data_IF_796600777479
#
_entry.id   IF_796600777479
#
_cell.length_a   1.000
_cell.length_b   1.000
_cell.length_c   1.000
_cell.angle_alpha   90.00
_cell.angle_beta   90.00
_cell.angle_gamma   90.00
#
_symmetry.space_group_name_H-M   'P 1'
#
loop_
_entity.id
_entity.type
_entity.pdbx_description
1 polymer ?
#
# COMPACT_ATOMS: atom_id res chain seq x y z
N UNK A 1 14.86 -10.92 14.74
CA UNK A 1 14.14 -9.61 14.48
C UNK A 1 13.41 -9.26 13.76
N UNK A 2 12.54 -8.02 13.68
CA UNK A 2 11.85 -8.12 13.06
C UNK A 2 11.93 -6.56 12.10
N UNK A 3 10.92 -6.90 10.99
CA UNK A 3 11.93 -6.13 9.43
C UNK A 3 10.41 -4.91 9.12
N UNK A 4 11.18 -4.02 8.94
CA UNK A 4 10.43 -2.94 8.63
C UNK A 4 10.71 -2.29 7.24
N UNK A 5 9.52 -1.95 6.35
CA UNK A 5 9.68 -1.61 5.10
C UNK A 5 9.18 0.04 4.82
N UNK A 6 9.29 0.77 4.19
CA UNK A 6 8.79 1.97 4.51
C UNK A 6 9.24 2.46 2.73
N UNK A 7 8.08 2.24 1.67
CA UNK A 7 8.22 2.66 0.25
C UNK A 7 7.09 3.62 -0.08
N UNK A 8 7.69 5.08 -0.11
CA UNK A 8 6.75 6.41 0.32
C UNK A 8 6.61 6.93 -1.63
N UNK A 9 6.10 7.70 -2.27
CA UNK A 9 6.08 8.45 -2.95
C UNK A 9 6.62 7.58 -4.18
N UNK A 10 6.50 6.33 -4.58
CA UNK A 10 6.31 5.51 -5.46
C UNK A 10 4.97 5.08 -6.28
N UNK A 11 5.12 4.67 -7.39
CA UNK A 11 4.08 4.38 -8.47
C UNK A 11 4.50 2.95 -9.09
N UNK A 12 3.72 2.12 -8.60
CA UNK A 12 4.16 0.89 -8.85
C UNK A 12 3.26 0.43 -10.36
N UNK A 13 2.16 0.92 -10.83
CA UNK A 13 1.69 0.79 -12.29
C UNK A 13 2.71 1.57 -13.23
N UNK A 14 3.46 2.37 -13.14
CA UNK A 14 4.44 3.15 -13.77
C UNK A 14 5.91 2.78 -13.66
N UNK A 15 6.84 2.84 -13.98
CA UNK A 15 8.11 2.46 -14.38
C UNK A 15 8.78 4.05 -14.64
N UNK A 16 9.01 4.82 -13.37
CA UNK A 16 9.69 6.46 -13.50
C UNK A 16 11.12 6.46 -14.08
N UNK A 17 11.77 6.90 -14.51
CA UNK A 17 13.07 7.26 -15.37
C UNK A 17 14.28 7.13 -13.77
N UNK A 18 15.26 6.21 -13.41
CA UNK A 18 15.97 5.74 -12.57
C UNK A 18 15.22 5.41 -11.30
N UNK A 19 14.08 4.89 -11.61
CA UNK A 19 13.07 4.09 -10.47
C UNK A 19 13.22 2.92 -10.49
N UNK A 20 12.85 1.89 -10.01
CA UNK A 20 12.32 0.82 -9.81
C UNK A 20 11.67 -0.32 -10.21
N UNK A 21 12.10 -1.04 -10.64
CA UNK A 21 10.95 -2.12 -11.27
C UNK A 21 9.92 -2.69 -10.12
N UNK A 22 9.09 -3.88 -10.82
CA UNK A 22 8.06 -4.06 -9.68
C UNK A 22 9.17 -5.02 -8.43
N UNK A 23 9.45 -5.86 -9.35
CA UNK A 23 10.13 -7.29 -8.80
C UNK A 23 11.16 -6.16 -7.96
N UNK A 24 12.11 -5.51 -7.94
CA UNK A 24 12.44 -5.04 -6.65
C UNK A 24 11.99 -4.63 -5.42
N UNK A 25 10.86 -3.80 -5.60
CA UNK A 25 10.20 -3.95 -4.68
C UNK A 25 8.95 -5.26 -3.77
N UNK A 26 9.12 -5.72 -4.44
CA UNK A 26 8.81 -7.22 -4.14
C UNK A 26 10.06 -7.70 -2.87
N UNK A 27 11.27 -7.60 -3.80
CA UNK A 27 12.11 -8.05 -3.02
C UNK A 27 12.57 -7.61 -1.59
N UNK A 28 12.41 -6.22 -1.71
CA UNK A 28 12.77 -5.69 -0.48
C UNK A 28 11.82 -5.58 0.79
N UNK A 29 10.11 -5.86 0.14
CA UNK A 29 9.16 -6.22 1.14
C UNK A 29 8.86 -7.96 1.36
N UNK A 30 9.49 -8.31 0.75
CA UNK A 30 9.69 -10.02 0.63
C UNK A 30 9.47 -9.89 2.34
N UNK A 31 8.32 -11.11 2.65
CA UNK A 31 8.09 -11.57 4.33
C UNK A 31 8.51 -10.45 5.42
N UNK A 32 8.35 -8.80 5.15
CA UNK A 32 8.34 -8.10 5.67
C UNK A 32 7.53 -8.08 7.17
N UNK A 33 7.70 -7.92 8.34
CA UNK A 33 6.61 -8.00 9.80
C UNK A 33 5.98 -6.45 9.13
N UNK A 34 6.05 -5.72 8.76
CA UNK A 34 5.24 -4.51 8.63
C UNK A 34 6.05 -3.72 7.49
N UNK A 35 5.32 -3.72 6.22
CA UNK A 35 5.26 -2.62 5.02
C UNK A 35 4.54 -1.07 5.31
N UNK A 36 5.06 -0.45 5.07
CA UNK A 36 4.33 1.26 5.02
C UNK A 36 4.35 1.28 3.72
N UNK A 37 3.33 1.63 2.56
CA UNK A 37 3.53 1.79 1.33
C UNK A 37 2.49 2.63 1.00
N UNK A 38 2.87 3.75 -0.66
CA UNK A 38 1.96 4.29 -1.07
C UNK A 38 0.73 3.90 -1.50
N UNK A 39 -0.23 4.37 -1.48
CA UNK A 39 -1.73 4.23 -1.31
C UNK A 39 -2.24 5.36 -1.93
N UNK A 40 -2.10 6.44 -2.69
CA UNK A 40 -3.34 7.89 -2.90
C UNK A 40 -3.52 7.39 -3.22
N UNK A 41 -4.13 6.75 -4.50
CA UNK A 41 -5.37 6.79 -5.15
C UNK A 41 -5.93 5.58 -5.75
N UNK A 42 -7.41 5.52 -5.39
CA UNK A 42 -7.87 4.88 -6.21
C UNK A 42 -8.06 4.07 -7.47
N UNK A 43 -8.75 3.45 -7.81
CA UNK A 43 -8.45 2.97 -9.61
C UNK A 43 -9.05 4.17 -10.62
N UNK A 44 -9.92 4.84 -9.96
CA UNK A 44 -10.66 5.87 -10.80
C UNK A 44 -9.70 6.75 -11.18
N UNK A 45 -9.73 7.10 -10.18
CA UNK A 45 -8.11 7.82 -9.68
C UNK A 45 -7.41 8.44 -10.10
N UNK A 46 -6.47 7.09 -10.77
CA UNK A 46 -5.47 6.31 -11.34
C UNK A 46 -5.35 6.93 -12.56
N UNK A 47 -6.36 6.94 -13.10
CA UNK A 47 -6.44 6.68 -14.82
C UNK A 47 -6.30 8.12 -15.33
N UNK A 48 -6.17 8.88 -14.11
CA UNK A 48 -5.80 10.54 -14.99
C UNK A 48 -4.59 10.82 -13.93
N UNK A 49 -3.69 10.08 -13.30
CA UNK A 49 -2.85 10.96 -12.25
C UNK A 49 -1.45 9.54 -12.62
N UNK A 50 -1.50 8.78 -13.42
CA UNK A 50 -0.29 7.92 -13.90
C UNK A 50 0.81 9.04 -14.42
N UNK A 51 1.85 8.66 -13.73
CA UNK A 51 3.20 9.02 -13.30
C UNK A 51 3.29 10.17 -12.78
N UNK A 52 2.34 10.06 -11.88
CA UNK A 52 2.55 11.56 -10.62
C UNK A 52 3.72 10.85 -9.65
N UNK A 53 3.53 9.54 -10.01
CA UNK A 53 4.99 9.61 -8.44
C UNK A 53 3.89 8.51 -7.48
N UNK A 54 2.74 8.47 -7.38
CA UNK A 54 2.20 7.67 -6.10
C UNK A 54 1.64 6.34 -7.06
N UNK A 55 1.07 5.30 -5.71
CA UNK A 55 0.39 4.33 -6.78
C UNK A 55 -1.10 4.12 -6.10
N UNK A 56 -2.01 3.57 -7.15
CA UNK A 56 -2.84 2.81 -6.76
C UNK A 56 -3.49 2.19 -5.42
N UNK A 57 -4.30 2.00 -4.58
CA UNK A 57 -3.97 0.97 -3.21
C UNK A 57 -4.28 -0.15 -3.97
N UNK A 58 -4.91 -0.92 -5.02
CA UNK A 58 -5.01 -2.02 -5.40
C UNK A 58 -3.71 -2.87 -6.03
N UNK A 59 -2.66 -1.74 -6.30
CA UNK A 59 -1.38 -2.31 -6.89
C UNK A 59 -0.80 -2.78 -5.35
N UNK A 60 -1.25 -1.74 -4.14
CA UNK A 60 -0.62 -2.23 -3.00
C UNK A 60 -0.45 -3.21 -2.64
N UNK A 61 -2.19 -3.50 -2.63
CA UNK A 61 -2.95 -4.71 -1.95
C UNK A 61 -1.96 -5.52 -2.78
N UNK A 62 -1.06 -5.76 -3.96
CA UNK A 62 -0.95 -6.74 -4.98
C UNK A 62 0.54 -7.01 -4.32
N UNK A 63 1.60 -6.02 -4.07
CA UNK A 63 2.84 -5.98 -3.55
C UNK A 63 2.86 -6.67 -2.11
N UNK A 64 1.99 -6.47 -1.54
CA UNK A 64 2.01 -6.95 -0.04
C UNK A 64 1.45 -8.21 -0.23
N UNK A 65 0.39 -9.18 -0.72
CA UNK A 65 0.05 -10.22 -0.88
C UNK A 65 1.22 -11.33 -1.44
N UNK A 66 1.81 -10.71 -2.79
CA UNK A 66 2.91 -11.39 -3.20
C UNK A 66 4.53 -11.51 -2.04
N UNK A 67 4.00 -10.40 -1.47
CA UNK A 67 5.70 -10.33 -0.57
C UNK A 67 5.64 -10.72 0.67
N UNK A 68 4.68 -11.50 0.67
CA UNK A 68 3.72 -12.21 1.93
C UNK A 68 4.20 -11.39 3.23
N UNK A 69 3.93 -10.27 3.60
CA UNK A 69 3.99 -8.92 4.75
C UNK A 69 2.82 -9.39 5.58
N UNK A 70 3.43 -8.79 7.07
CA UNK A 70 2.55 -9.59 7.96
C UNK A 70 1.59 -8.46 8.51
N UNK A 71 1.70 -7.78 8.26
CA UNK A 71 1.09 -6.24 8.06
C UNK A 71 1.69 -4.73 7.08
N UNK A 72 0.16 -4.63 6.61
CA UNK A 72 0.44 -3.61 5.59
C UNK A 72 -0.03 -1.99 6.26
N UNK A 73 0.53 -1.10 6.32
CA UNK A 73 0.47 0.75 6.45
C UNK A 73 -0.17 1.18 4.91
N UNK A 74 -1.05 1.95 5.06
CA UNK A 74 -1.41 2.85 3.46
C UNK A 74 -1.17 4.07 3.82
N UNK A 75 -0.54 4.15 3.03
CA UNK A 75 0.23 5.81 3.39
C UNK A 75 -0.03 6.56 2.18
N UNK A 76 -0.16 8.20 2.63
CA UNK A 76 -1.11 8.97 1.65
C UNK A 76 -2.62 8.91 1.44
N UNK A 77 -3.30 7.72 2.25
CA UNK A 77 -4.46 7.65 2.06
C UNK A 77 -5.51 8.54 2.30
N UNK A 78 -4.92 9.44 3.47
CA UNK A 78 -5.75 10.53 3.83
C UNK A 78 -5.70 11.68 2.62
N UNK A 79 -5.19 11.71 2.03
CA UNK A 79 -4.65 12.92 1.16
C UNK A 79 -5.88 13.12 0.49
N UNK A 80 -6.64 14.42 0.49
CA UNK A 80 -7.74 15.38 0.18
C UNK A 80 -9.34 14.45 0.65
N UNK A 81 -8.61 13.14 0.84
CA UNK A 81 -10.27 12.38 1.90
C UNK A 81 -10.78 12.69 3.19
N UNK A 82 -12.04 12.44 3.28
CA UNK A 82 -12.37 12.68 4.71
C UNK A 82 -12.45 11.20 5.49
N UNK A 83 -12.34 11.32 6.81
CA UNK A 83 -12.12 9.87 7.26
C UNK A 83 -13.21 8.74 6.83
N UNK A 84 -14.75 8.81 6.75
CA UNK A 84 -15.25 7.92 6.18
C UNK A 84 -15.00 7.50 4.84
N UNK A 85 -14.44 8.25 3.82
CA UNK A 85 -14.10 8.12 2.69
C UNK A 85 -12.57 6.98 2.90
N UNK A 86 -12.20 7.60 3.66
CA UNK A 86 -10.58 6.44 4.42
C UNK A 86 -11.09 5.11 5.14
N UNK A 87 -11.86 5.46 5.80
CA UNK A 87 -12.47 4.08 6.56
C UNK A 87 -12.92 2.85 5.68
N UNK A 88 -14.04 4.07 4.25
CA UNK A 88 -14.27 2.89 3.18
C UNK A 88 -12.90 2.20 2.46
N UNK A 89 -12.06 2.84 2.25
CA UNK A 89 -11.35 2.05 1.32
C UNK A 89 -10.72 1.16 1.95
N UNK A 90 -10.22 1.59 3.26
CA UNK A 90 -9.70 0.03 4.44
C UNK A 90 -10.55 -0.58 4.21
N UNK A 91 -11.53 -0.74 4.69
CA UNK A 91 -13.06 -2.21 4.38
C UNK A 91 -12.83 -2.30 3.18
N UNK A 92 -12.58 -1.54 1.90
CA UNK A 92 -12.37 -2.49 0.48
C UNK A 92 -11.41 -3.23 0.71
N UNK A 93 -10.19 -2.64 1.15
CA UNK A 93 -9.18 -3.69 1.44
C UNK A 93 -9.28 -4.98 2.35
N UNK A 94 -9.73 -4.59 3.22
CA UNK A 94 -9.94 -5.78 4.20
C UNK A 94 -10.92 -6.90 3.91
N UNK A 95 -11.46 -6.26 2.85
CA UNK A 95 -12.63 -7.47 2.32
C UNK A 95 -11.91 -8.29 0.80
N UNK A 96 -11.14 -7.56 0.59
CA UNK A 96 -10.40 -7.87 -0.83
C UNK A 96 -9.47 -9.23 -0.23
N UNK A 97 -8.56 -9.06 0.80
CA UNK A 97 -7.93 -9.76 1.72
C UNK A 97 -8.44 -10.92 1.88
N UNK A 98 -9.71 -11.05 2.62
CA UNK A 98 -10.47 -11.89 2.80
C UNK A 98 -10.88 -13.21 1.72
N UNK A 99 -11.65 -12.40 0.70
CA UNK A 99 -11.93 -12.40 -0.38
C UNK A 99 -11.01 -13.86 -1.27
N UNK A 100 -9.39 -13.12 -1.44
CA UNK A 100 -8.70 -13.71 -1.67
C UNK A 100 -7.74 -14.59 -0.29
N UNK A 101 -8.31 -15.01 0.54
CA UNK A 101 -7.65 -16.32 1.37
C UNK A 101 -6.27 -15.55 1.59
N UNK A 102 -5.76 -14.39 1.61
CA UNK A 102 -4.72 -13.76 1.77
C UNK A 102 -4.79 -13.27 4.28
N UNK A 103 -3.43 -13.56 4.58
CA UNK A 103 -3.13 -13.35 6.02
C UNK A 103 -2.47 -12.20 6.89
N UNK A 104 -2.87 -10.95 5.98
CA UNK A 104 -2.28 -9.88 6.44
C UNK A 104 -3.20 -9.38 6.71
N UNK A 105 -2.86 -8.27 7.95
CA UNK A 105 -3.53 -6.82 8.11
C UNK A 105 -3.27 -5.87 7.41
N UNK A 106 -4.19 -4.95 7.78
CA UNK A 106 -4.49 -3.95 6.93
C UNK A 106 -4.67 -2.81 7.42
N UNK A 107 -4.37 -1.27 7.40
CA UNK A 107 -4.82 -0.47 8.24
C UNK A 107 -4.01 1.14 7.51
N UNK A 108 -4.87 2.24 7.41
CA UNK A 108 -4.89 3.44 7.23
C UNK A 108 -2.96 4.01 7.94
N UNK A 109 -2.58 4.61 7.77
CA UNK A 109 -1.34 5.48 8.13
C UNK A 109 -1.48 6.72 8.42
N UNK A 110 -1.36 7.58 9.27
CA UNK A 110 -1.77 8.70 9.76
C UNK A 110 -0.89 9.04 10.86
N UNK A 111 -1.12 10.66 10.95
CA UNK A 111 0.09 11.32 11.86
C UNK A 111 -0.55 10.97 13.53
N UNK A 112 -1.51 10.16 13.40
CA UNK A 112 -1.72 9.52 14.94
C UNK A 112 -1.56 8.18 14.96
N UNK A 113 -1.00 7.42 13.76
CA UNK A 113 -1.05 6.01 14.00
C UNK A 113 0.46 5.22 14.43
N UNK A 114 -0.09 4.41 15.06
CA UNK A 114 1.35 3.12 16.03
C UNK A 114 1.09 1.96 15.64
N UNK A 115 1.70 1.33 15.88
CA UNK A 115 2.67 0.06 15.58
C UNK A 115 2.70 -0.66 16.61
N UNK A 116 2.12 -2.14 16.95
CA UNK A 116 2.95 -3.14 17.82
C UNK A 116 3.27 -4.19 17.13
N UNK A 117 4.10 -4.95 17.12
CA UNK A 117 4.64 -5.73 16.64
C UNK A 117 5.35 -6.85 17.18
#
# INVERSE_FOLDING_TARGET
GKSFVFLTDNELGFIHPAGLEYKEYLQFSYEADLLIHDAEYTPNEYKTTIEWGHSVYTDTLDLASEAGVKKLGLFHINQERTDGEMDKIVEDCRKSIAEKDHQFECLAVTSDTSFVL
#
